data_IF_522169557976
#
_entry.id   IF_522169557976
#
_cell.length_a   1.000
_cell.length_b   1.000
_cell.length_c   1.000
_cell.angle_alpha   90.00
_cell.angle_beta   90.00
_cell.angle_gamma   90.00
#
_symmetry.space_group_name_H-M   'P 1'
#
loop_
_entity.id
_entity.type
_entity.pdbx_description
1 polymer ?
#
# COMPACT_ATOMS: atom_id res chain seq x y z
N UNK A 1 0.76 -46.81 10.82
CA UNK A 1 0.40 -45.58 10.69
C UNK A 1 1.60 -44.58 9.87
N UNK A 2 1.26 -44.49 8.95
CA UNK A 2 2.12 -43.10 8.66
C UNK A 2 1.67 -41.87 8.66
N UNK A 3 1.89 -40.96 9.55
CA UNK A 3 1.76 -39.68 9.90
C UNK A 3 2.48 -38.89 8.76
N UNK A 4 1.76 -38.50 7.12
CA UNK A 4 2.57 -38.04 6.37
C UNK A 4 2.53 -35.87 7.12
N UNK A 5 3.68 -35.60 7.44
CA UNK A 5 4.03 -34.40 8.25
C UNK A 5 4.07 -33.37 6.43
N UNK A 6 3.43 -33.13 6.44
CA UNK A 6 3.33 -32.21 5.65
C UNK A 6 3.95 -30.99 5.86
N UNK A 7 5.35 -30.87 5.79
CA UNK A 7 6.54 -29.89 5.92
C UNK A 7 5.88 -28.78 5.11
N UNK A 8 5.08 -27.61 5.24
CA UNK A 8 4.92 -26.63 4.62
C UNK A 8 6.31 -26.12 4.46
N UNK A 9 7.48 -26.60 3.84
CA UNK A 9 8.51 -26.02 3.21
C UNK A 9 8.53 -24.66 2.10
N UNK A 10 8.28 -23.47 2.66
CA UNK A 10 8.50 -22.23 1.70
C UNK A 10 9.69 -22.72 1.07
N UNK A 11 9.57 -23.04 0.54
CA UNK A 11 11.15 -22.92 -0.87
C UNK A 11 11.27 -21.45 -0.98
N UNK A 12 11.87 -20.55 -0.53
CA UNK A 12 12.38 -19.12 -0.33
C UNK A 12 13.24 -19.67 -1.69
N UNK A 13 12.58 -19.72 -2.64
CA UNK A 13 13.28 -19.26 -4.03
C UNK A 13 14.01 -17.89 -4.16
N UNK A 14 14.78 -17.94 -3.40
CA UNK A 14 15.98 -16.66 -3.64
C UNK A 14 15.76 -16.13 -5.22
N UNK A 15 15.01 -15.85 -5.78
CA UNK A 15 15.08 -15.09 -6.92
C UNK A 15 16.10 -13.64 -6.53
N UNK A 16 16.76 -13.07 -7.30
CA UNK A 16 17.78 -11.90 -7.58
C UNK A 16 16.07 -10.59 -6.84
N UNK A 17 16.14 -10.46 -5.53
CA UNK A 17 15.65 -9.19 -5.09
C UNK A 17 16.13 -7.84 -5.74
N UNK A 18 14.80 -7.35 -5.48
CA UNK A 18 15.64 -5.76 -6.34
C UNK A 18 14.72 -4.60 -5.64
N UNK A 19 14.99 -3.94 -4.60
CA UNK A 19 14.27 -2.86 -4.13
C UNK A 19 13.82 -1.85 -5.01
N UNK A 20 12.24 -1.58 -5.00
CA UNK A 20 11.71 -0.87 -5.23
C UNK A 20 11.77 0.75 -4.45
N UNK A 21 11.17 0.68 -3.39
CA UNK A 21 11.16 1.65 -2.25
C UNK A 21 10.62 1.37 -1.30
N UNK A 22 10.67 2.35 0.08
CA UNK A 22 10.25 1.64 1.03
C UNK A 22 8.77 2.41 1.22
N UNK A 23 7.97 2.05 2.36
CA UNK A 23 6.69 2.88 2.80
C UNK A 23 6.64 2.18 4.15
N UNK A 24 5.73 2.29 4.43
CA UNK A 24 4.73 1.90 5.65
C UNK A 24 3.59 0.80 5.57
N UNK A 25 3.68 0.33 6.54
CA UNK A 25 2.16 -0.90 6.24
C UNK A 25 2.20 -1.10 7.75
N UNK A 26 0.72 -1.89 7.85
CA UNK A 26 0.71 -2.17 9.40
C UNK A 26 0.27 -4.05 9.61
N UNK A 27 1.21 -4.39 10.99
CA UNK A 27 1.29 -5.80 11.11
C UNK A 27 -0.31 -6.25 10.96
N UNK A 28 -0.56 -7.61 10.34
CA UNK A 28 -1.67 -8.05 9.99
C UNK A 28 -2.62 -8.42 11.58
N UNK A 29 -1.45 -8.91 12.40
CA UNK A 29 -1.98 -9.18 13.96
C UNK A 29 -2.27 -8.21 14.84
N UNK A 30 -1.28 -7.10 14.92
CA UNK A 30 -1.33 -6.60 16.06
C UNK A 30 -1.89 -5.01 15.27
N UNK A 31 -1.88 -5.03 14.44
CA UNK A 31 -2.37 -3.41 13.79
C UNK A 31 -1.32 -1.85 13.99
N UNK A 32 -0.17 -2.85 14.29
CA UNK A 32 1.70 -1.80 14.49
C UNK A 32 1.86 -1.54 13.42
N UNK A 33 2.01 -0.06 12.96
CA UNK A 33 2.51 0.50 11.76
C UNK A 33 3.87 0.25 11.81
N UNK A 34 4.51 -0.41 10.84
CA UNK A 34 5.74 -1.13 10.54
C UNK A 34 6.10 -0.30 9.34
N UNK A 35 7.56 -0.22 9.01
CA UNK A 35 8.47 0.10 7.81
C UNK A 35 8.29 -0.63 6.75
N UNK A 36 8.01 -0.95 5.79
CA UNK A 36 7.92 -1.81 4.94
C UNK A 36 8.56 -1.88 3.63
N UNK A 37 9.44 -2.89 2.84
CA UNK A 37 10.17 -2.50 1.80
C UNK A 37 9.80 -2.86 0.83
N UNK A 38 8.81 -2.76 -0.50
CA UNK A 38 8.74 -2.74 -1.83
C UNK A 38 9.74 -3.52 -2.61
N UNK A 39 9.91 -4.55 -3.37
CA UNK A 39 10.76 -5.35 -3.84
C UNK A 39 9.86 -6.09 -5.63
N UNK A 40 11.16 -6.26 -5.92
CA UNK A 40 10.59 -7.09 -7.01
C UNK A 40 11.27 -8.01 -7.55
N UNK A 41 10.80 -9.86 -7.42
CA UNK A 41 11.66 -11.17 -7.57
C UNK A 41 10.73 -11.54 -8.32
N UNK A 42 11.35 -12.20 -9.63
CA UNK A 42 10.81 -12.57 -10.34
C UNK A 42 9.33 -12.50 -11.24
N UNK A 43 9.46 -11.14 -11.95
CA UNK A 43 8.66 -10.64 -12.26
C UNK A 43 7.36 -9.86 -11.51
N UNK A 44 7.02 -10.33 -10.28
CA UNK A 44 5.90 -9.73 -9.23
C UNK A 44 6.50 -8.73 -8.23
N UNK A 45 5.95 -8.21 -7.51
CA UNK A 45 5.81 -7.40 -6.77
C UNK A 45 5.66 -7.83 -5.46
N UNK A 46 6.70 -7.75 -4.53
CA UNK A 46 6.56 -8.27 -2.81
C UNK A 46 6.24 -6.90 -1.95
N UNK A 47 6.20 -6.98 -0.78
CA UNK A 47 6.10 -6.06 -0.05
C UNK A 47 7.02 -7.34 1.77
N UNK A 48 7.96 -6.94 2.04
CA UNK A 48 8.10 -7.16 3.04
C UNK A 48 8.11 -6.50 4.05
N UNK A 49 7.58 -6.75 5.64
CA UNK A 49 7.86 -6.13 7.40
C UNK A 49 8.09 -6.57 8.07
N UNK A 50 8.37 -6.31 8.88
CA UNK A 50 8.98 -7.02 10.15
C UNK A 50 8.52 -6.39 11.04
N UNK A 51 7.81 -7.19 11.99
CA UNK A 51 6.94 -6.74 13.45
C UNK A 51 8.06 -7.28 14.34
N UNK A 52 7.65 -6.43 15.58
CA UNK A 52 8.69 -6.71 16.93
C UNK A 52 8.40 -8.22 17.40
N UNK A 53 6.74 -8.04 17.10
CA UNK A 53 6.18 -9.16 18.41
C UNK A 53 5.63 -10.28 17.82
N UNK A 54 5.97 -10.34 16.04
CA UNK A 54 5.13 -11.17 14.71
C UNK A 54 5.93 -11.67 14.01
N UNK A 55 6.98 -11.06 13.75
CA UNK A 55 8.42 -11.58 13.15
C UNK A 55 7.88 -10.54 11.52
N UNK A 56 8.73 -11.27 10.47
CA UNK A 56 8.79 -11.02 9.00
C UNK A 56 7.62 -11.69 8.46
N UNK A 57 7.23 -10.98 7.57
CA UNK A 57 5.54 -11.03 7.16
C UNK A 57 6.24 -10.42 5.36
N UNK A 58 5.68 -11.76 4.64
CA UNK A 58 6.03 -11.65 3.00
C UNK A 58 5.07 -11.54 2.25
N UNK A 59 4.65 -10.42 1.30
CA UNK A 59 2.99 -10.79 0.79
C UNK A 59 2.79 -10.23 -0.49
N UNK A 60 2.50 -10.96 -1.56
CA UNK A 60 2.49 -10.58 -2.99
C UNK A 60 2.15 -9.07 -2.77
N UNK A 61 2.67 -7.92 -3.34
CA UNK A 61 1.72 -6.76 -3.33
C UNK A 61 1.31 -6.61 -4.78
N UNK A 62 2.26 -7.44 -5.90
CA UNK A 62 1.43 -6.91 -6.79
C UNK A 62 1.83 -7.81 -8.01
N UNK A 63 1.01 -8.38 -8.79
CA UNK A 63 1.30 -9.86 -9.86
C UNK A 63 2.00 -9.66 -11.14
N UNK A 64 2.52 -8.23 -11.54
CA UNK A 64 2.96 -8.31 -12.65
C UNK A 64 4.22 -7.30 -12.23
N UNK A 65 5.56 -7.16 -12.33
CA UNK A 65 6.27 -5.80 -11.92
C UNK A 65 6.24 -5.31 -13.45
N UNK A 66 6.18 -5.58 -14.84
CA UNK A 66 6.25 -4.60 -15.83
C UNK A 66 4.83 -4.00 -15.71
N UNK A 67 3.94 -4.28 -15.36
CA UNK A 67 2.15 -3.74 -14.89
C UNK A 67 2.21 -2.60 -14.25
N UNK A 68 2.93 -3.01 -13.06
CA UNK A 68 3.59 -1.86 -11.28
C UNK A 68 4.10 -0.76 -11.91
N UNK A 69 5.20 -1.15 -12.90
CA UNK A 69 6.13 -0.26 -13.41
C UNK A 69 5.44 1.19 -14.23
N UNK A 70 4.42 0.65 -15.20
CA UNK A 70 3.20 0.66 -16.22
C UNK A 70 2.48 1.92 -15.56
N UNK A 71 2.51 1.10 -14.15
CA UNK A 71 0.98 2.61 -13.61
C UNK A 71 1.92 3.25 -12.65
N UNK A 72 3.06 2.85 -12.37
CA UNK A 72 3.94 4.05 -11.60
C UNK A 72 4.01 5.26 -12.34
N UNK A 73 4.30 5.25 -13.54
CA UNK A 73 4.71 6.53 -14.59
C UNK A 73 3.24 7.30 -14.39
N UNK A 74 2.21 6.61 -14.46
CA UNK A 74 0.73 7.68 -14.26
C UNK A 74 0.32 8.14 -12.66
N UNK A 75 1.48 7.93 -11.85
CA UNK A 75 1.32 8.73 -10.56
C UNK A 75 1.23 10.11 -10.38
N UNK A 76 0.08 10.64 -10.03
CA UNK A 76 -0.02 11.98 -10.32
C UNK A 76 -0.79 12.33 -8.77
N UNK A 77 -0.28 13.16 -8.15
CA UNK A 77 -0.85 14.22 -7.27
C UNK A 77 -1.87 14.47 -7.79
N UNK A 78 -3.53 15.05 -7.12
CA UNK A 78 -4.21 15.49 -7.50
C UNK A 78 -3.73 16.85 -7.36
N UNK A 79 -4.03 18.03 -8.01
CA UNK A 79 -3.79 19.59 -7.76
C UNK A 79 -4.89 20.45 -6.49
N UNK A 80 -5.73 19.58 -6.50
CA UNK A 80 -7.10 19.81 -6.01
C UNK A 80 -8.41 20.63 -6.30
N UNK A 81 -9.02 21.14 -6.27
CA UNK A 81 -10.28 21.79 -6.77
C UNK A 81 -10.37 23.04 -7.16
N UNK A 82 -10.19 23.61 -7.78
CA UNK A 82 -9.99 24.84 -8.04
C UNK A 82 -10.91 25.19 -8.75
N UNK A 83 -12.23 25.68 -7.99
CA UNK A 83 -13.03 25.79 -8.24
C UNK A 83 -14.35 27.88 -7.83
N UNK A 84 -14.09 28.42 -8.64
CA UNK A 84 -14.62 29.31 -7.90
C UNK A 84 -16.22 29.80 -7.20
N UNK A 85 -16.60 28.58 -6.60
CA UNK A 85 -17.93 27.72 -6.00
C UNK A 85 -17.60 27.00 -5.08
N UNK A 86 -16.31 27.31 -4.45
CA UNK A 86 -16.04 27.06 -2.90
C UNK A 86 -16.97 27.68 -1.87
N UNK A 87 -17.50 26.54 -1.02
CA UNK A 87 -18.39 27.38 -0.52
C UNK A 87 -17.96 27.14 1.17
N UNK A 88 -16.89 26.39 1.31
CA UNK A 88 -16.54 26.53 2.85
C UNK A 88 -15.50 27.48 2.82
N UNK A 89 -15.60 27.72 4.12
CA UNK A 89 -14.55 28.91 4.64
C UNK A 89 -12.95 28.06 4.93
N UNK A 90 -12.12 28.75 4.75
CA UNK A 90 -10.72 28.05 4.97
C UNK A 90 -10.61 27.30 6.45
N UNK A 91 -11.35 27.39 7.57
CA UNK A 91 -11.15 27.30 8.31
C UNK A 91 -12.35 25.81 9.10
N UNK A 92 -12.70 25.42 8.02
CA UNK A 92 -13.90 24.51 8.40
C UNK A 92 -13.55 23.27 8.58
N UNK A 93 -13.60 22.68 9.82
CA UNK A 93 -13.55 21.28 10.43
C UNK A 93 -14.54 20.33 9.70
N UNK A 94 -13.64 19.53 8.93
CA UNK A 94 -13.87 18.52 8.36
C UNK A 94 -14.11 17.08 9.36
N UNK A 95 -15.42 16.42 9.58
CA UNK A 95 -16.24 16.22 8.31
C UNK A 95 -17.68 16.99 8.41
N UNK A 96 -17.88 17.73 9.29
CA UNK A 96 -18.85 18.70 9.98
C UNK A 96 -19.39 19.58 9.06
N UNK A 97 -18.52 19.94 8.23
CA UNK A 97 -18.98 21.15 7.43
C UNK A 97 -18.65 20.72 6.25
N UNK A 98 -19.03 19.75 5.11
CA UNK A 98 -18.76 19.34 4.10
C UNK A 98 -19.54 19.98 2.91
N UNK A 99 -19.10 20.75 2.66
CA UNK A 99 -19.30 21.77 0.49
C UNK A 99 -18.24 21.19 0.12
N UNK A 100 -18.23 22.12 -1.08
CA UNK A 100 -17.01 22.33 -1.86
C UNK A 100 -16.07 22.99 -1.70
N UNK A 101 -14.97 22.23 -1.52
CA UNK A 101 -13.26 22.43 -0.78
C UNK A 101 -12.66 22.39 -1.97
N UNK A 102 -11.37 23.39 -1.41
CA UNK A 102 -10.75 23.64 -2.45
C UNK A 102 -9.46 22.00 -2.38
N UNK A 103 -9.94 21.30 -1.23
CA UNK A 103 -8.74 20.15 -0.48
C UNK A 103 -9.52 19.01 -0.81
N UNK A 104 -10.85 19.35 -0.75
CA UNK A 104 -11.82 17.64 -1.41
C UNK A 104 -11.33 17.13 -2.86
N UNK A 105 -10.85 15.74 -2.75
CA UNK A 105 -10.89 15.05 -4.57
C UNK A 105 -11.44 13.98 -4.47
N UNK A 106 -12.42 13.87 -3.31
CA UNK A 106 -13.58 12.60 -3.54
C UNK A 106 -15.07 12.95 -3.88
N UNK A 107 -15.38 11.44 -4.87
CA UNK A 107 -16.81 12.30 -5.51
C UNK A 107 -17.46 11.10 -4.31
N UNK A 108 -17.12 11.15 -3.55
CA UNK A 108 -18.03 10.27 -2.62
C UNK A 108 -18.99 10.61 -1.96
N UNK A 109 -19.14 11.88 -1.87
CA UNK A 109 -20.74 12.73 -0.91
C UNK A 109 -21.59 12.25 -2.41
N UNK A 110 -22.22 11.35 -2.44
CA UNK A 110 -23.41 10.71 -3.20
C UNK A 110 -24.29 10.51 -1.10
#
# INVERSE_FOLDING_TARGET
>A
MALIQISNQSTKTQGKKSTIRFTQSICPDCNMILDAEVFERDNQVFMSKVCPTHGETEELYFGSYDMYKKFSTYWVDGKGAHSPNVIMEDKCSCPNNCGLCSNHLSLIHI
#
